data_IF_664780998241
#
_entry.id   IF_664780998241
#
_cell.length_a   1.000
_cell.length_b   1.000
_cell.length_c   1.000
_cell.angle_alpha   90.00
_cell.angle_beta   90.00
_cell.angle_gamma   90.00
#
_symmetry.space_group_name_H-M   'P 1'
#
loop_
_entity.id
_entity.type
_entity.pdbx_description
1 polymer ?
#
# COMPACT_ATOMS: atom_id res chain seq x y z
N UNK A 1 22.01 11.54 9.22
CA UNK A 1 20.83 11.27 8.90
C UNK A 1 20.70 9.89 9.28
N UNK A 2 19.59 9.88 10.81
CA UNK A 2 19.66 8.91 11.55
C UNK A 2 18.08 8.36 10.51
N UNK A 3 18.21 7.10 10.23
CA UNK A 3 17.34 6.33 10.00
C UNK A 3 16.09 6.20 10.79
N UNK A 4 14.81 6.76 11.10
CA UNK A 4 14.44 6.67 12.51
C UNK A 4 13.29 5.00 12.38
N UNK A 5 13.65 4.34 13.24
CA UNK A 5 13.58 2.79 13.74
C UNK A 5 12.02 2.54 12.95
N UNK A 6 12.41 1.50 11.81
CA UNK A 6 11.56 0.53 11.79
C UNK A 6 10.70 0.37 12.41
N UNK A 7 9.41 0.16 12.84
CA UNK A 7 8.55 -0.89 13.59
C UNK A 7 8.31 -1.81 12.69
N UNK A 8 8.20 -2.86 13.05
CA UNK A 8 7.65 -4.38 11.80
C UNK A 8 6.89 -5.34 12.90
N UNK A 9 5.77 -5.67 12.71
CA UNK A 9 4.64 -6.53 12.96
C UNK A 9 4.61 -7.71 11.98
N UNK A 10 4.42 -8.65 13.03
CA UNK A 10 4.15 -9.78 12.08
C UNK A 10 3.14 -10.23 12.34
N UNK A 11 2.50 -10.84 11.31
CA UNK A 11 1.03 -11.63 11.48
C UNK A 11 1.27 -13.06 11.04
N UNK A 12 1.34 -13.82 11.88
CA UNK A 12 1.44 -15.67 11.38
C UNK A 12 0.10 -15.95 11.38
N UNK A 13 -0.55 -17.18 10.04
CA UNK A 13 -1.51 -17.55 9.95
C UNK A 13 -0.86 -19.39 9.14
N UNK A 14 -1.26 -20.02 9.72
CA UNK A 14 -1.05 -21.99 9.03
C UNK A 14 -2.65 -22.47 8.20
N UNK A 15 -1.90 -22.58 7.05
CA UNK A 15 -2.60 -23.20 6.22
C UNK A 15 -2.13 -25.04 6.10
N UNK A 16 -3.49 -25.24 6.27
CA UNK A 16 -2.99 -27.23 5.91
C UNK A 16 -2.60 -26.96 4.44
N UNK A 17 -1.39 -27.88 4.16
CA UNK A 17 -0.84 -28.60 3.10
C UNK A 17 -2.11 -29.12 2.33
N UNK A 18 -2.77 -29.04 1.05
CA UNK A 18 -3.40 -29.56 -0.05
C UNK A 18 -3.20 -31.00 -0.04
N UNK A 19 -3.63 -31.99 0.32
CA UNK A 19 -3.96 -33.42 0.04
C UNK A 19 -3.16 -33.99 -1.16
N UNK A 20 -2.73 -35.26 -0.88
CA UNK A 20 -2.10 -35.81 -2.70
C UNK A 20 -3.66 -35.84 -3.74
N UNK A 21 -4.43 -35.71 -3.52
CA UNK A 21 -5.70 -35.92 -4.37
C UNK A 21 -6.43 -34.19 -4.64
N UNK A 22 -6.13 -33.43 -3.89
CA UNK A 22 -6.26 -32.09 -3.79
C UNK A 22 -4.80 -31.42 -4.84
N UNK A 23 -3.86 -31.84 -4.83
CA UNK A 23 -2.60 -31.28 -5.41
C UNK A 23 -2.95 -32.19 -6.65
N UNK A 24 -3.24 -33.39 -7.26
CA UNK A 24 -4.02 -33.52 -8.43
C UNK A 24 -4.88 -33.61 -9.44
N UNK A 25 -5.75 -32.75 -8.43
CA UNK A 25 -7.14 -32.21 -8.83
C UNK A 25 -6.38 -30.95 -9.62
N UNK A 26 -5.75 -29.89 -8.12
CA UNK A 26 -5.50 -28.81 -8.47
C UNK A 26 -4.41 -28.75 -9.58
N UNK A 27 -3.46 -29.51 -9.93
CA UNK A 27 -2.43 -29.87 -10.93
C UNK A 27 -3.42 -29.71 -12.52
N UNK A 28 -4.50 -30.74 -12.87
CA UNK A 28 -5.35 -30.93 -13.24
C UNK A 28 -6.13 -29.55 -14.12
N UNK A 29 -6.80 -28.51 -12.90
CA UNK A 29 -7.05 -27.62 -13.76
C UNK A 29 -6.15 -26.73 -13.83
N UNK A 30 -5.42 -26.45 -13.15
CA UNK A 30 -4.02 -25.58 -13.25
C UNK A 30 -3.55 -25.06 -15.16
N UNK A 31 -3.76 -27.12 -15.30
CA UNK A 31 -3.23 -27.33 -16.98
C UNK A 31 -4.06 -27.16 -17.84
N UNK A 32 -5.47 -27.02 -17.31
CA UNK A 32 -6.11 -26.08 -17.72
C UNK A 32 -6.69 -24.72 -18.49
N UNK A 33 -6.11 -24.28 -17.13
CA UNK A 33 -6.34 -22.53 -17.14
C UNK A 33 -4.99 -22.43 -18.04
N UNK A 34 -3.71 -22.98 -17.51
CA UNK A 34 -2.34 -22.74 -18.34
C UNK A 34 -2.64 -23.23 -19.82
N UNK A 35 -3.64 -24.12 -20.58
CA UNK A 35 -3.85 -24.00 -21.54
C UNK A 35 -4.73 -22.52 -22.46
N UNK A 36 -6.00 -21.92 -21.25
CA UNK A 36 -6.62 -21.38 -22.06
C UNK A 36 -5.70 -20.12 -21.79
N UNK A 37 -4.84 -19.68 -20.42
CA UNK A 37 -4.17 -18.38 -21.04
C UNK A 37 -3.58 -18.89 -22.12
N UNK A 38 -2.71 -19.72 -22.48
CA UNK A 38 -1.67 -19.75 -24.10
C UNK A 38 -2.77 -19.38 -24.73
N UNK A 39 -3.66 -20.02 -25.12
CA UNK A 39 -5.09 -19.06 -26.05
C UNK A 39 -5.04 -17.79 -26.00
N UNK A 40 -5.91 -17.50 -24.83
CA UNK A 40 -5.93 -15.88 -24.36
C UNK A 40 -4.61 -15.40 -24.67
N UNK A 41 -3.48 -15.62 -24.51
CA UNK A 41 -2.02 -14.81 -24.80
C UNK A 41 -1.96 -14.71 -26.15
N UNK A 42 -2.17 -15.77 -27.14
CA UNK A 42 -2.14 -16.12 -28.07
C UNK A 42 -3.09 -15.17 -29.22
N UNK A 43 -4.36 -14.94 -29.09
CA UNK A 43 -5.28 -13.82 -29.34
C UNK A 43 -4.84 -12.38 -28.96
N UNK A 44 -4.41 -12.02 -27.88
CA UNK A 44 -3.78 -10.76 -27.36
C UNK A 44 -2.50 -10.39 -27.98
N UNK A 45 -1.44 -10.93 -28.21
CA UNK A 45 -0.59 -11.29 -29.34
C UNK A 45 -0.85 -11.07 -30.14
N UNK A 46 -1.96 -11.72 -31.32
CA UNK A 46 -2.48 -11.87 -32.78
C UNK A 46 -2.62 -9.95 -32.56
N UNK A 47 -3.81 -9.77 -31.87
CA UNK A 47 -4.74 -8.46 -31.79
C UNK A 47 -3.69 -7.36 -31.30
N UNK A 48 -2.59 -7.40 -30.76
CA UNK A 48 -1.69 -6.27 -30.55
C UNK A 48 -0.54 -6.00 -31.81
N UNK A 49 -0.24 -7.00 -32.39
CA UNK A 49 0.31 -7.54 -33.78
C UNK A 49 -0.69 -6.16 -35.26
N UNK A 50 -1.68 -6.94 -35.20
CA UNK A 50 -3.05 -6.04 -35.97
C UNK A 50 -2.92 -4.85 -35.60
N UNK A 51 -2.65 -4.37 -34.15
CA UNK A 51 -3.04 -2.85 -34.02
C UNK A 51 -1.49 -2.40 -34.04
N UNK A 52 -0.61 -3.16 -34.08
CA UNK A 52 1.13 -2.46 -34.52
C UNK A 52 0.67 -2.11 -35.83
N UNK A 53 0.67 -2.74 -36.35
CA UNK A 53 0.81 -2.63 -38.11
C UNK A 53 -0.11 -1.60 -38.47
N UNK A 54 -1.45 -1.60 -38.04
CA UNK A 54 -2.29 -0.58 -38.38
C UNK A 54 -1.77 0.86 -37.60
N UNK A 55 -1.23 0.77 -36.98
CA UNK A 55 -0.48 2.22 -36.37
C UNK A 55 0.48 2.60 -36.97
N UNK A 56 1.33 1.84 -37.34
CA UNK A 56 2.39 2.26 -38.60
C UNK A 56 2.26 2.51 -39.65
N UNK A 57 1.03 1.68 -40.50
CA UNK A 57 0.52 2.34 -41.68
C UNK A 57 0.13 3.74 -41.15
N UNK A 58 -0.81 3.76 -40.51
CA UNK A 58 -1.60 5.55 -40.76
C UNK A 58 -0.18 6.09 -40.05
N UNK A 59 0.55 5.98 -39.30
CA UNK A 59 1.85 7.08 -39.34
C UNK A 59 2.58 7.69 -40.39
N UNK A 60 2.91 5.93 -41.33
CA UNK A 60 3.45 5.71 -42.70
C UNK A 60 3.08 7.38 -43.65
N UNK A 61 0.90 7.08 -43.59
CA UNK A 61 0.08 7.58 -44.24
C UNK A 61 -0.22 8.76 -44.04
N UNK A 62 0.15 9.15 -42.55
CA UNK A 62 0.30 10.59 -42.35
C UNK A 62 1.56 11.42 -42.10
N UNK A 63 3.02 10.60 -42.55
CA UNK A 63 4.31 11.27 -43.13
C UNK A 63 4.25 11.76 -44.28
N UNK A 64 3.41 11.03 -45.44
CA UNK A 64 3.53 11.16 -46.87
C UNK A 64 2.53 11.97 -47.05
N UNK A 65 1.27 12.25 -46.46
CA UNK A 65 0.32 13.79 -46.35
C UNK A 65 0.73 14.94 -45.92
N UNK A 66 1.16 14.87 -44.90
CA UNK A 66 2.21 15.78 -44.03
C UNK A 66 2.21 17.16 -44.48
N UNK A 67 2.06 18.22 -44.68
CA UNK A 67 1.98 19.59 -44.76
C UNK A 67 3.09 20.26 -44.41
N UNK A 68 3.90 21.01 -44.38
CA UNK A 68 4.76 21.83 -43.48
C UNK A 68 4.75 22.75 -43.60
N UNK A 69 3.79 24.15 -42.50
CA UNK A 69 3.88 24.97 -42.55
C UNK A 69 5.07 26.00 -42.73
N UNK A 70 5.03 26.88 -43.81
CA UNK A 70 6.29 28.11 -43.17
C UNK A 70 6.24 29.19 -42.37
N UNK A 71 4.84 29.74 -41.92
CA UNK A 71 4.78 30.49 -40.58
C UNK A 71 3.65 30.03 -39.73
N UNK A 72 3.45 30.39 -38.65
CA UNK A 72 2.99 30.15 -37.86
C UNK A 72 1.97 31.24 -37.88
N UNK A 73 1.64 32.85 -38.50
CA UNK A 73 1.29 33.50 -38.22
C UNK A 73 -0.27 34.25 -39.26
N UNK A 74 -0.29 32.95 -39.90
CA UNK A 74 -1.72 33.40 -40.88
C UNK A 74 -1.62 31.45 -41.03
N UNK A 75 -3.54 31.80 -40.89
CA UNK A 75 -4.23 29.84 -41.17
C UNK A 75 -4.55 30.77 -42.70
N UNK A 76 -3.43 29.93 -43.72
CA UNK A 76 -3.78 29.53 -44.89
C UNK A 76 -4.91 29.20 -45.39
N UNK A 77 -5.72 29.25 -46.06
CA UNK A 77 -7.21 28.72 -46.02
C UNK A 77 -6.96 27.30 -47.50
N UNK A 78 -5.88 27.15 -48.41
CA UNK A 78 -5.60 25.98 -49.07
C UNK A 78 -5.02 24.61 -48.19
N UNK A 79 -4.38 24.77 -46.90
CA UNK A 79 -4.04 23.70 -46.11
C UNK A 79 -5.39 23.08 -44.87
N UNK A 80 -7.10 24.05 -45.31
CA UNK A 80 -7.93 23.49 -44.50
C UNK A 80 -8.25 21.70 -44.86
N UNK A 81 -8.94 21.80 -43.76
CA UNK A 81 -8.73 19.69 -43.81
C UNK A 81 -7.68 18.67 -44.27
N UNK A 82 -6.34 19.76 -44.25
CA UNK A 82 -4.84 18.80 -44.50
C UNK A 82 -4.27 18.23 -42.92
N UNK A 83 -3.33 17.21 -43.15
CA UNK A 83 -2.63 17.47 -41.95
C UNK A 83 -1.41 18.29 -41.90
N UNK A 84 -1.54 18.64 -40.94
CA UNK A 84 0.10 19.93 -41.11
C UNK A 84 0.47 19.75 -39.61
N UNK A 85 1.76 20.40 -40.27
CA UNK A 85 3.17 19.96 -38.89
C UNK A 85 4.10 21.64 -39.18
N UNK A 86 3.89 22.22 -37.82
CA UNK A 86 4.18 23.43 -37.51
C UNK A 86 4.69 23.54 -36.47
N UNK A 87 5.83 24.47 -36.30
CA UNK A 87 6.89 24.40 -34.40
C UNK A 87 6.58 26.11 -34.80
N UNK A 88 6.13 26.35 -33.23
CA UNK A 88 5.96 27.69 -32.94
C UNK A 88 6.01 27.82 -30.99
N UNK A 89 6.58 29.48 -30.55
CA UNK A 89 6.31 29.36 -29.34
C UNK A 89 4.82 29.29 -29.17
N UNK A 90 4.46 28.41 -27.84
CA UNK A 90 3.25 28.14 -27.52
C UNK A 90 2.90 29.47 -26.77
N UNK A 91 1.79 30.14 -26.78
CA UNK A 91 1.14 31.89 -26.02
C UNK A 91 -0.09 30.78 -25.62
N UNK A 92 -0.07 32.29 -24.30
CA UNK A 92 -1.70 31.80 -23.77
C UNK A 92 -1.53 33.51 -23.14
N UNK A 93 -2.54 34.91 -23.58
CA UNK A 93 -2.32 35.34 -22.36
C UNK A 93 -3.21 35.57 -21.77
N UNK A 94 -3.75 34.72 -20.84
CA UNK A 94 -4.81 34.43 -19.81
C UNK A 94 -3.66 34.19 -18.55
N UNK A 95 -3.83 35.07 -17.75
CA UNK A 95 -3.67 34.50 -16.50
C UNK A 95 -4.23 33.58 -15.73
N UNK A 96 -3.77 32.89 -15.19
CA UNK A 96 -3.59 31.76 -13.94
C UNK A 96 -3.45 31.99 -12.58
N UNK A 97 -5.21 31.85 -11.76
CA UNK A 97 -4.52 32.54 -10.26
C UNK A 97 -4.93 31.42 -9.59
N UNK A 98 -4.21 31.11 -8.62
CA UNK A 98 -4.13 30.12 -7.05
C UNK A 98 -4.79 30.94 -6.46
N UNK A 99 -5.64 30.47 -5.66
CA UNK A 99 -6.33 31.65 -4.70
C UNK A 99 -5.79 31.36 -3.25
N UNK A 100 -5.50 29.99 -2.93
CA UNK A 100 -4.29 29.35 -2.07
C UNK A 100 -3.44 30.12 -1.43
N UNK A 101 -2.51 30.37 -2.61
CA UNK A 101 -0.95 30.80 -2.54
C UNK A 101 -1.09 32.11 -3.16
N UNK A 102 -2.40 32.58 -3.53
CA UNK A 102 -2.11 33.86 -3.98
C UNK A 102 -1.17 34.30 -5.57
N UNK A 103 -0.93 33.24 -6.10
CA UNK A 103 0.09 33.15 -7.37
C UNK A 103 -0.86 33.34 -9.01
N UNK A 104 -0.23 33.91 -9.39
CA UNK A 104 -1.27 34.65 -10.32
C UNK A 104 0.20 34.24 -11.43
N UNK A 105 0.04 33.48 -12.57
CA UNK A 105 0.85 33.39 -13.56
C UNK A 105 0.32 33.42 -15.41
N UNK A 106 0.86 33.63 -15.99
CA UNK A 106 0.14 33.62 -17.07
C UNK A 106 1.04 32.53 -18.04
N UNK A 107 0.01 31.36 -18.31
CA UNK A 107 0.69 30.14 -18.81
C UNK A 107 -0.67 29.16 -19.13
N UNK A 108 0.09 28.56 -20.36
CA UNK A 108 -0.98 27.59 -20.87
C UNK A 108 -1.91 26.50 -20.26
N UNK A 109 -0.92 25.92 -19.06
CA UNK A 109 -1.38 25.04 -17.59
C UNK A 109 -0.89 25.63 -16.37
N UNK A 110 -1.21 25.71 -15.67
CA UNK A 110 -0.40 25.80 -13.95
C UNK A 110 -1.38 24.67 -13.07
N UNK A 111 -0.43 23.96 -12.19
CA UNK A 111 -0.55 22.91 -11.56
C UNK A 111 0.43 23.18 -10.58
N UNK A 112 -0.98 23.38 -9.55
CA UNK A 112 -0.14 23.36 -7.91
C UNK A 112 -0.08 21.65 -7.79
N UNK A 113 0.48 20.81 -7.26
CA UNK A 113 0.98 19.92 -6.41
C UNK A 113 0.94 20.04 -4.90
N UNK A 114 0.43 19.63 -4.33
CA UNK A 114 0.02 19.21 -2.76
C UNK A 114 0.47 17.68 -2.03
N UNK A 115 1.74 17.83 -1.02
CA UNK A 115 1.92 16.28 -0.92
C UNK A 115 2.03 17.07 0.71
N UNK A 116 1.68 15.81 1.54
CA UNK A 116 1.64 15.16 3.11
C UNK A 116 1.91 14.60 3.25
N UNK A 117 3.32 15.02 4.38
CA UNK A 117 3.99 13.97 4.96
C UNK A 117 3.67 12.89 5.99
N UNK A 118 2.90 11.73 5.63
CA UNK A 118 2.20 11.03 6.56
C UNK A 118 2.73 9.25 6.31
N UNK A 119 2.29 8.81 7.29
CA UNK A 119 2.44 7.42 7.78
C UNK A 119 2.01 6.03 6.54
N UNK A 120 2.89 5.38 5.97
CA UNK A 120 2.31 4.90 4.78
C UNK A 120 2.49 3.33 5.34
N UNK A 121 1.89 2.23 5.07
CA UNK A 121 1.98 1.02 5.70
C UNK A 121 2.46 0.18 4.69
N UNK A 122 3.42 -0.44 4.64
CA UNK A 122 3.33 -1.52 3.79
C UNK A 122 3.71 -3.15 3.99
N UNK A 123 2.78 -3.62 3.06
CA UNK A 123 2.71 -5.29 3.41
C UNK A 123 3.60 -5.65 2.88
N UNK A 124 4.33 -7.27 3.36
CA UNK A 124 5.28 -8.15 3.07
C UNK A 124 4.84 -9.71 2.98
N UNK A 125 4.48 -10.35 2.17
CA UNK A 125 3.59 -11.72 2.46
C UNK A 125 5.10 -12.93 2.05
N UNK A 126 4.80 -13.35 2.61
CA UNK A 126 5.92 -14.54 2.84
C UNK A 126 5.03 -16.15 3.17
N UNK A 127 5.46 -17.03 2.16
CA UNK A 127 4.64 -18.04 2.62
C UNK A 127 5.97 -19.19 2.84
N UNK A 128 5.76 -19.85 3.66
CA UNK A 128 7.12 -21.27 4.31
C UNK A 128 6.17 -22.53 4.52
N UNK A 129 6.66 -23.75 3.73
CA UNK A 129 6.33 -24.93 4.12
C UNK A 129 6.99 -25.49 5.07
N UNK A 130 6.19 -26.36 5.82
CA UNK A 130 6.40 -26.76 7.29
C UNK A 130 5.61 -28.07 6.89
N UNK A 131 6.40 -29.33 6.24
CA UNK A 131 5.85 -30.77 6.45
C UNK A 131 4.33 -30.87 5.65
N UNK A 132 3.44 -30.60 7.00
CA UNK A 132 1.98 -30.91 5.86
C UNK A 132 1.47 -29.36 6.51
N UNK A 133 2.06 -28.47 6.99
CA UNK A 133 1.64 -26.72 6.87
C UNK A 133 2.23 -26.07 5.98
N UNK A 134 1.79 -25.05 5.73
CA UNK A 134 2.19 -23.64 5.10
C UNK A 134 1.74 -22.93 6.09
N UNK A 135 2.70 -21.86 6.82
CA UNK A 135 3.29 -20.86 7.98
C UNK A 135 2.76 -19.44 6.58
N UNK A 136 1.96 -18.85 6.74
CA UNK A 136 1.57 -17.47 6.23
C UNK A 136 2.20 -16.58 7.03
N UNK A 137 3.09 -15.78 6.60
CA UNK A 137 4.04 -14.88 7.38
C UNK A 137 3.42 -13.38 6.66
N UNK A 138 2.89 -12.41 6.93
CA UNK A 138 2.54 -11.44 7.00
C UNK A 138 3.04 -10.06 7.73
N UNK A 139 4.34 -9.49 7.07
CA UNK A 139 4.95 -8.56 8.04
C UNK A 139 4.84 -7.11 7.42
N UNK A 140 4.07 -5.85 8.52
CA UNK A 140 3.61 -5.03 7.83
C UNK A 140 5.04 -4.15 8.88
N UNK A 141 5.39 -3.10 7.84
CA UNK A 141 6.24 -2.10 8.50
C UNK A 141 5.93 -0.74 8.02
N UNK A 142 6.16 0.20 8.45
CA UNK A 142 5.54 1.60 8.65
C UNK A 142 6.86 2.65 8.49
N UNK A 143 6.29 3.68 7.55
CA UNK A 143 7.23 4.78 7.00
C UNK A 143 6.43 6.02 6.83
N UNK A 144 7.31 7.45 7.79
CA UNK A 144 7.03 8.61 7.00
C UNK A 144 7.26 8.87 5.75
N UNK A 145 6.27 9.22 4.46
CA UNK A 145 6.53 9.29 3.25
C UNK A 145 5.50 10.28 2.91
N UNK A 146 6.32 11.36 1.81
CA UNK A 146 5.27 12.51 1.22
C UNK A 146 4.13 11.88 0.04
N UNK A 147 3.07 12.17 0.49
CA UNK A 147 2.12 11.30 -0.55
C UNK A 147 1.13 12.39 -1.00
N UNK A 148 0.28 12.28 -2.39
CA UNK A 148 -0.70 13.55 -3.01
C UNK A 148 -1.54 13.23 -2.45
N UNK A 149 -2.24 11.92 -2.10
CA UNK A 149 -3.70 11.49 -1.31
C UNK A 149 -3.53 11.19 0.23
N UNK A 150 -4.87 11.56 0.60
CA UNK A 150 -4.89 10.78 2.40
C UNK A 150 -4.57 9.54 2.37
N UNK A 151 -3.89 8.81 3.43
CA UNK A 151 -4.25 7.65 3.42
C UNK A 151 -4.77 7.45 4.74
N UNK A 152 -5.69 6.83 4.81
CA UNK A 152 -6.87 6.45 6.01
C UNK A 152 -5.69 5.32 6.80
N UNK A 153 -5.44 5.53 7.94
CA UNK A 153 -4.56 5.29 8.58
C UNK A 153 -5.30 4.52 9.65
N UNK A 154 -6.63 4.14 9.89
CA UNK A 154 -7.95 3.48 9.91
C UNK A 154 -7.42 2.36 9.58
N UNK A 155 -7.61 1.90 8.42
CA UNK A 155 -7.34 0.73 7.90
C UNK A 155 -5.80 0.02 7.97
N UNK A 156 -4.75 0.79 8.89
CA UNK A 156 -3.92 -0.04 9.38
C UNK A 156 -3.42 -1.11 10.23
N UNK A 157 -2.94 -2.35 10.13
CA UNK A 157 -2.74 -3.24 10.60
C UNK A 157 -2.30 -2.59 12.39
N UNK A 158 -1.49 -1.59 12.86
CA UNK A 158 -1.66 -1.05 13.55
C UNK A 158 -1.59 0.46 14.12
N UNK A 159 -2.47 1.04 14.01
CA UNK A 159 -2.62 2.19 13.98
C UNK A 159 -2.16 3.55 15.41
N UNK A 160 -1.78 2.51 16.45
CA UNK A 160 -1.35 3.36 17.73
C UNK A 160 -0.02 3.50 16.82
N UNK A 161 0.61 4.81 16.79
CA UNK A 161 1.96 5.53 16.35
C UNK A 161 1.99 5.79 15.25
N UNK A 162 0.76 5.54 14.58
CA UNK A 162 1.18 5.74 13.12
C UNK A 162 -0.45 6.65 12.53
N UNK A 163 -0.66 7.51 13.38
CA UNK A 163 -2.43 8.28 13.16
C UNK A 163 -1.73 9.59 11.85
N UNK A 164 -2.78 9.28 10.78
CA UNK A 164 -2.61 10.28 9.75
C UNK A 164 -4.01 11.52 9.87
N UNK A 165 -3.69 12.46 9.58
CA UNK A 165 -4.51 13.16 9.47
C UNK A 165 -5.79 12.80 8.37
N UNK A 166 -6.87 13.13 8.94
CA UNK A 166 -8.23 12.60 7.81
C UNK A 166 -8.64 13.02 6.90
N UNK A 167 -8.00 14.08 6.27
CA UNK A 167 -7.89 15.18 5.18
C UNK A 167 -6.73 16.07 5.16
N UNK A 168 -6.33 16.50 3.82
CA UNK A 168 -5.63 17.15 3.17
C UNK A 168 -5.71 18.64 3.71
N UNK A 169 -5.44 19.78 4.12
CA UNK A 169 -5.75 20.78 4.20
C UNK A 169 -6.15 21.74 2.65
N UNK A 170 -5.34 21.23 1.81
CA UNK A 170 -5.05 21.91 0.97
C UNK A 170 -5.05 20.66 -0.16
N UNK A 171 -5.66 20.76 -1.61
CA UNK A 171 -5.46 19.87 -2.79
C UNK A 171 -4.57 20.35 -3.93
N UNK A 172 -3.92 19.30 -4.72
CA UNK A 172 -3.62 19.61 -5.78
C UNK A 172 -4.87 20.02 -6.90
N UNK A 173 -4.43 20.80 -7.72
CA UNK A 173 -5.21 20.82 -8.83
C UNK A 173 -4.65 21.45 -10.05
N UNK A 174 -5.03 21.92 -11.48
CA UNK A 174 -4.42 22.07 -12.30
C UNK A 174 -5.39 22.54 -13.02
N UNK A 175 -4.96 23.71 -13.43
CA UNK A 175 -5.98 25.13 -14.24
C UNK A 175 -5.21 25.09 -15.70
N UNK A 176 -6.25 24.82 -16.71
CA UNK A 176 -6.04 25.45 -17.92
C UNK A 176 -6.55 26.65 -19.12
N UNK A 177 -5.44 27.61 -19.43
CA UNK A 177 -5.95 28.48 -19.90
C UNK A 177 -7.08 28.18 -21.35
N UNK A 178 -8.21 29.31 -20.92
CA UNK A 178 -9.34 29.23 -21.99
C UNK A 178 -9.09 28.90 -23.45
N UNK A 179 -7.81 29.81 -24.10
CA UNK A 179 -7.34 30.13 -25.07
C UNK A 179 -5.29 29.76 -24.85
N UNK A 180 -5.16 28.80 -25.95
CA UNK A 180 -3.81 28.10 -26.23
C UNK A 180 -3.18 28.56 -27.22
N UNK A 181 -2.15 29.13 -27.44
CA UNK A 181 -1.86 29.09 -29.57
C UNK A 181 -0.24 28.87 -29.62
N UNK A 182 -0.32 28.45 -30.85
CA UNK A 182 1.06 28.35 -31.72
C UNK A 182 0.85 29.52 -32.51
N UNK A 183 1.47 30.87 -32.65
CA UNK A 183 0.89 31.90 -33.72
C UNK A 183 -0.46 32.35 -33.55
N UNK A 184 -0.80 31.92 -34.77
CA UNK A 184 -2.73 32.02 -35.44
C UNK A 184 -3.44 30.98 -34.99
N UNK A 185 -2.71 29.64 -34.68
CA UNK A 185 -3.69 28.51 -34.50
C UNK A 185 -4.14 28.02 -32.79
N UNK A 186 -5.49 28.55 -32.86
CA UNK A 186 -5.69 27.61 -31.50
C UNK A 186 -5.45 26.31 -31.42
N UNK A 187 -5.02 25.66 -29.72
CA UNK A 187 -5.18 24.51 -29.75
C UNK A 187 -6.29 24.03 -29.21
N UNK A 188 -6.46 22.88 -29.52
CA UNK A 188 -7.89 22.26 -28.95
C UNK A 188 -7.41 21.60 -27.15
N UNK A 189 -8.05 21.11 -26.73
CA UNK A 189 -8.53 20.52 -25.58
C UNK A 189 -7.40 19.67 -25.40
N UNK A 190 -7.47 18.62 -26.18
CA UNK A 190 -6.71 17.21 -26.29
C UNK A 190 -5.10 17.34 -26.29
N UNK A 191 -4.65 18.40 -27.61
CA UNK A 191 -3.63 18.84 -27.60
C UNK A 191 -3.06 19.77 -26.39
N UNK A 192 -3.60 20.65 -25.49
CA UNK A 192 -3.37 21.36 -24.38
C UNK A 192 -3.14 20.14 -23.59
N UNK A 193 -3.97 19.25 -23.32
CA UNK A 193 -4.01 18.01 -22.30
C UNK A 193 -2.93 17.21 -22.51
N UNK A 194 -1.86 17.43 -23.45
CA UNK A 194 -0.86 16.54 -23.56
C UNK A 194 1.06 17.80 -23.54
N UNK A 195 0.04 19.07 -23.22
CA UNK A 195 1.29 19.63 -22.84
C UNK A 195 1.57 19.18 -21.08
N UNK A 196 2.72 18.14 -20.83
CA UNK A 196 3.15 17.89 -19.62
C UNK A 196 4.36 18.17 -19.18
N UNK A 197 4.74 19.29 -19.87
CA UNK A 197 6.92 19.59 -19.69
C UNK A 197 6.48 21.09 -18.57
N UNK A 198 6.00 20.94 -17.16
CA UNK A 198 5.84 21.88 -16.27
C UNK A 198 7.15 22.09 -15.58
N UNK A 199 7.27 23.25 -15.60
CA UNK A 199 8.38 23.94 -15.03
C UNK A 199 7.95 24.65 -13.24
N UNK A 200 8.78 24.32 -12.82
CA UNK A 200 8.85 24.70 -11.23
C UNK A 200 8.67 26.57 -11.42
N UNK A 201 8.02 27.08 -10.21
CA UNK A 201 7.93 28.97 -10.09
C UNK A 201 9.23 28.71 -8.95
N UNK A 202 10.25 29.67 -9.56
CA UNK A 202 11.56 29.95 -8.62
C UNK A 202 11.13 30.75 -7.69
N UNK A 203 11.60 30.37 -6.89
CA UNK A 203 11.35 31.36 -5.40
C UNK A 203 11.57 33.65 -5.76
N UNK A 204 10.83 34.15 -5.00
CA UNK A 204 11.24 35.10 -4.97
C UNK A 204 10.75 36.22 -6.15
N UNK A 205 10.64 35.48 -7.49
CA UNK A 205 9.96 35.95 -8.09
C UNK A 205 8.25 36.48 -8.30
N UNK A 206 7.59 36.93 -8.98
CA UNK A 206 6.11 38.01 -8.70
C UNK A 206 5.00 36.54 -8.61
N UNK A 207 5.39 35.70 -8.99
CA UNK A 207 4.68 33.75 -8.78
C UNK A 207 4.83 33.07 -7.92
N UNK A 208 5.93 34.07 -6.85
CA UNK A 208 5.99 33.06 -5.39
C UNK A 208 4.62 33.09 -4.52
N UNK A 209 4.43 32.39 -3.55
CA UNK A 209 3.89 32.37 -2.58
C UNK A 209 4.00 34.22 -1.86
N UNK A 210 2.95 34.36 -1.75
CA UNK A 210 2.95 35.52 -0.06
C UNK A 210 3.09 35.23 0.90
N UNK A 211 2.59 34.14 1.41
CA UNK A 211 2.27 33.42 2.50
C UNK A 211 3.69 33.36 3.39
N UNK A 212 3.85 34.32 4.62
CA UNK A 212 4.77 34.23 5.27
C UNK A 212 5.01 33.17 6.41
N UNK A 213 3.73 32.34 6.41
CA UNK A 213 4.26 30.81 6.98
C UNK A 213 4.82 29.88 6.42
N UNK A 214 5.08 30.42 4.81
CA UNK A 214 5.85 29.11 4.28
C UNK A 214 7.55 29.01 4.22
N UNK A 215 7.79 28.07 4.39
CA UNK A 215 9.19 28.05 4.18
C UNK A 215 9.33 27.44 3.09
N UNK A 216 10.42 28.29 1.73
CA UNK A 216 11.43 27.70 0.61
C UNK A 216 12.44 26.77 1.10
N UNK A 217 12.50 25.79 0.72
CA UNK A 217 13.48 24.48 0.89
C UNK A 217 13.77 23.78 -0.61
N UNK A 218 15.01 23.67 -0.93
CA UNK A 218 15.10 22.68 -1.91
C UNK A 218 14.26 22.58 -3.40
N UNK A 219 13.30 23.91 -3.45
CA UNK A 219 12.56 23.87 -5.05
C UNK A 219 10.96 23.84 -4.35
N UNK A 220 11.03 23.53 -2.87
CA UNK A 220 9.37 22.94 -2.72
C UNK A 220 8.79 24.38 -1.57
N UNK A 221 7.89 24.93 -1.28
CA UNK A 221 7.16 25.15 -0.03
C UNK A 221 6.46 24.29 1.11
N UNK A 222 6.97 24.61 1.98
CA UNK A 222 6.51 23.75 3.23
C UNK A 222 5.59 24.23 4.34
N UNK A 223 4.50 23.83 4.63
CA UNK A 223 3.56 24.67 5.78
C UNK A 223 4.34 24.10 7.16
N UNK A 224 5.20 24.49 7.22
CA UNK A 224 6.39 23.51 8.79
C UNK A 224 8.05 23.63 8.42
N UNK A 225 8.77 23.66 9.62
CA UNK A 225 10.02 23.00 9.48
C UNK A 225 10.72 22.10 9.43
N UNK A 226 10.98 21.42 8.23
CA UNK A 226 11.32 20.07 7.50
C UNK A 226 12.81 19.98 8.58
N UNK A 227 13.59 21.44 9.08
CA UNK A 227 14.47 20.82 9.65
C UNK A 227 14.48 21.09 11.13
N UNK A 228 13.45 22.17 11.46
CA UNK A 228 13.56 21.86 12.96
C UNK A 228 11.94 21.23 13.32
N UNK A 229 11.46 19.64 13.97
CA UNK A 229 10.51 19.23 14.06
C UNK A 229 10.16 19.34 15.40
N UNK A 230 9.04 20.43 15.54
CA UNK A 230 8.56 20.60 16.90
C UNK A 230 8.45 18.66 17.68
N UNK A 231 8.72 18.71 18.79
CA UNK A 231 9.13 17.45 19.70
C UNK A 231 7.85 17.99 20.98
N UNK A 232 7.39 16.89 21.18
CA UNK A 232 6.99 16.67 22.54
C UNK A 232 7.23 15.70 23.63
N UNK A 233 8.35 16.25 24.60
CA UNK A 233 9.12 15.85 25.51
C UNK A 233 8.16 14.96 27.17
N UNK A 234 8.18 13.99 27.37
CA UNK A 234 7.85 13.70 28.70
C UNK A 234 8.86 13.07 29.44
N UNK A 235 10.08 13.77 30.38
CA UNK A 235 10.97 13.68 31.00
C UNK A 235 11.12 13.91 32.16
N UNK A 236 11.85 13.66 33.05
CA UNK A 236 12.46 14.39 34.86
C UNK A 236 13.14 15.06 34.21
N UNK A 237 13.27 16.62 34.27
CA UNK A 237 13.94 17.60 34.34
C UNK A 237 15.13 17.33 35.93
N UNK A 238 16.06 17.43 35.22
CA UNK A 238 17.84 18.27 35.99
C UNK A 238 18.49 18.89 35.82
N UNK A 239 18.24 20.15 36.24
CA UNK A 239 18.80 21.58 35.43
C UNK A 239 18.28 21.64 34.01
N UNK A 240 19.73 21.61 32.99
CA UNK A 240 19.66 21.47 31.80
C UNK A 240 19.17 20.09 30.98
N UNK A 241 19.47 19.22 31.99
CA UNK A 241 19.36 18.23 30.84
C UNK A 241 17.63 17.19 31.48
N UNK A 242 17.13 16.61 30.37
CA UNK A 242 16.05 15.80 30.65
C UNK A 242 17.10 14.33 30.90
N UNK A 243 16.21 13.48 31.94
CA UNK A 243 16.71 12.40 31.56
C UNK A 243 15.07 11.04 32.23
N UNK A 244 15.41 10.06 32.42
CA UNK A 244 14.60 9.26 32.60
C UNK A 244 13.57 9.31 34.00
N UNK A 245 12.27 9.47 34.26
CA UNK A 245 11.37 9.65 35.84
C UNK A 245 11.32 7.89 35.51
N UNK A 246 12.08 7.22 36.51
CA UNK A 246 11.61 6.02 37.26
C UNK A 246 9.91 6.21 38.24
N UNK A 247 9.57 5.81 37.55
CA UNK A 247 7.82 5.20 38.54
C UNK A 247 8.21 4.58 39.37
N UNK A 248 7.09 4.93 40.63
CA UNK A 248 6.93 3.32 41.62
C UNK A 248 6.07 2.36 40.99
N UNK A 249 5.82 2.06 39.92
CA UNK A 249 5.47 0.99 39.58
C UNK A 249 6.66 -0.04 38.63
N UNK A 250 7.37 0.83 38.29
CA UNK A 250 8.90 0.01 37.97
C UNK A 250 9.30 0.79 36.61
N UNK A 251 8.28 0.97 35.80
CA UNK A 251 8.65 1.49 34.68
C UNK A 251 9.93 2.84 34.34
N UNK A 252 10.08 3.47 33.37
CA UNK A 252 11.08 4.67 33.42
C UNK A 252 10.13 5.54 32.09
N UNK A 253 9.84 6.50 32.82
CA UNK A 253 8.95 7.35 31.16
C UNK A 253 10.17 8.59 31.42
N UNK A 254 10.89 7.97 29.88
CA UNK A 254 11.53 9.02 28.60
C UNK A 254 10.94 8.91 27.50
N UNK A 255 9.90 9.56 27.41
CA UNK A 255 9.09 9.52 26.25
C UNK A 255 9.49 10.92 24.91
N UNK A 256 10.00 10.53 23.81
CA UNK A 256 10.03 11.62 22.97
C UNK A 256 8.91 11.11 21.37
N UNK A 257 7.85 12.40 21.23
CA UNK A 257 7.13 12.33 20.15
C UNK A 257 7.93 13.19 18.95
N UNK A 258 7.42 13.24 18.05
CA UNK A 258 7.52 14.24 17.13
C UNK A 258 6.60 14.84 16.19
N UNK A 259 5.67 14.56 17.54
CA UNK A 259 3.86 14.90 16.97
C UNK A 259 3.54 16.18 18.40
N UNK A 260 2.70 16.89 17.96
CA UNK A 260 2.46 18.18 19.66
C UNK A 260 1.37 17.46 19.60
N UNK A 261 1.91 16.76 20.92
CA UNK A 261 0.47 15.74 21.62
C UNK A 261 0.25 16.57 23.23
N UNK A 262 -0.73 16.44 23.02
CA UNK A 262 -1.29 16.77 24.96
C UNK A 262 -0.70 15.63 25.67
N UNK A 263 -0.93 15.71 26.79
CA UNK A 263 -0.24 15.17 27.97
C UNK A 263 -1.39 14.23 27.97
N UNK A 264 -2.46 14.33 28.19
CA UNK A 264 -3.54 13.20 28.06
C UNK A 264 -3.81 12.15 26.69
N UNK A 265 -3.57 12.64 25.73
CA UNK A 265 -3.16 12.10 24.58
C UNK A 265 -2.27 10.80 24.40
N UNK A 266 -0.94 11.56 25.02
CA UNK A 266 0.15 10.42 25.22
C UNK A 266 0.14 9.41 26.06
N UNK A 267 -0.38 9.79 27.07
CA UNK A 267 -0.73 8.68 28.29
C UNK A 267 -1.93 7.83 27.89
N UNK A 268 -2.79 8.21 27.06
CA UNK A 268 -3.83 7.28 26.60
C UNK A 268 -3.32 6.38 25.50
N UNK A 269 -2.79 6.95 24.81
CA UNK A 269 -1.80 6.50 23.51
C UNK A 269 -1.06 5.39 24.33
N UNK A 270 -0.24 5.20 25.06
CA UNK A 270 0.44 4.37 26.14
C UNK A 270 -0.24 3.40 27.02
N UNK A 271 -1.90 4.04 27.60
CA UNK A 271 -2.03 2.64 27.47
C UNK A 271 -2.64 1.69 27.01
N UNK A 272 -3.14 1.78 25.54
CA UNK A 272 -3.45 1.07 24.60
C UNK A 272 -2.95 0.02 23.54
N UNK A 273 -1.11 0.76 23.52
CA UNK A 273 0.07 0.24 23.63
C UNK A 273 -0.01 -0.98 24.61
N UNK A 274 -0.25 -0.82 25.66
CA UNK A 274 0.33 -1.55 26.88
C UNK A 274 -1.41 -2.47 26.49
N UNK A 275 -2.19 -2.14 26.31
CA UNK A 275 -3.36 -3.13 26.54
C UNK A 275 -3.38 -3.70 25.19
N UNK A 276 -2.74 -3.29 23.95
CA UNK A 276 -2.71 -4.55 22.89
C UNK A 276 -1.19 -5.46 22.67
N UNK A 277 -0.15 -4.81 23.16
CA UNK A 277 0.66 -6.00 23.73
C UNK A 277 0.07 -6.97 25.09
N UNK A 278 -0.42 -6.67 25.93
CA UNK A 278 -0.87 -7.38 27.19
C UNK A 278 -2.28 -8.37 26.49
N UNK A 279 -2.77 -8.04 25.39
CA UNK A 279 -3.62 -8.81 24.45
C UNK A 279 -3.19 -10.23 23.44
N UNK A 280 -1.89 -9.61 23.00
CA UNK A 280 -0.91 -10.31 21.78
C UNK A 280 -0.45 -11.09 22.50
N UNK A 281 0.08 -11.26 24.08
CA UNK A 281 1.06 -12.26 25.10
C UNK A 281 0.10 -13.28 25.14
N UNK A 282 -0.87 -12.43 25.47
CA UNK A 282 -2.08 -13.61 26.22
C UNK A 282 -3.21 -14.43 24.99
N UNK A 283 -2.95 -14.03 23.82
CA UNK A 283 -3.40 -15.07 22.74
C UNK A 283 -2.04 -15.89 22.46
N UNK A 284 -0.97 -15.39 22.42
CA UNK A 284 0.05 -16.17 22.31
C UNK A 284 0.10 -16.99 23.22
N UNK A 285 0.16 -17.20 24.50
CA UNK A 285 0.33 -18.07 25.60
C UNK A 285 -1.18 -19.15 25.11
N UNK A 286 -2.16 -18.38 25.17
CA UNK A 286 -3.20 -19.06 24.81
C UNK A 286 -3.03 -20.41 23.72
N UNK A 287 -2.54 -19.82 22.58
CA UNK A 287 -2.38 -20.85 21.32
C UNK A 287 -1.35 -21.73 21.88
N UNK A 288 -0.08 -20.78 22.40
CA UNK A 288 0.78 -22.48 22.87
C UNK A 288 -0.05 -23.25 23.57
N UNK A 289 -0.33 -23.04 24.43
CA UNK A 289 -1.26 -23.81 25.29
C UNK A 289 -2.25 -24.81 24.90
N UNK A 290 -2.99 -24.52 23.41
CA UNK A 290 -3.79 -24.96 22.40
C UNK A 290 -3.07 -26.01 21.71
N UNK A 291 -1.82 -25.73 21.42
CA UNK A 291 -1.09 -26.54 20.63
C UNK A 291 -0.44 -27.60 21.66
N UNK A 292 -0.12 -27.34 22.66
CA UNK A 292 0.10 -28.14 24.06
C UNK A 292 -0.55 -29.29 24.22
N UNK A 293 -1.68 -29.14 24.25
CA UNK A 293 -2.94 -30.06 24.75
C UNK A 293 -3.14 -30.79 23.53
N UNK A 294 -3.14 -30.41 22.40
CA UNK A 294 -3.49 -31.10 20.85
C UNK A 294 -2.59 -31.88 20.66
N UNK A 295 -1.39 -32.19 21.35
CA UNK A 295 0.29 -32.97 21.44
C UNK A 295 -0.22 -34.06 22.11
N UNK A 296 -0.89 -33.48 23.77
CA UNK A 296 -1.35 -34.96 24.52
C UNK A 296 -2.39 -35.24 24.38
N UNK A 297 -3.58 -35.04 23.72
CA UNK A 297 -4.18 -35.90 23.57
C UNK A 297 -4.36 -36.70 22.31
N UNK A 298 -3.27 -35.95 21.31
CA UNK A 298 -2.50 -37.45 20.20
C UNK A 298 -1.80 -38.38 20.62
N UNK A 299 -1.12 -38.41 21.65
CA UNK A 299 -0.44 -39.51 22.17
C UNK A 299 -1.66 -40.31 22.89
N UNK A 300 -2.76 -39.96 23.73
CA UNK A 300 -4.02 -40.86 24.42
C UNK A 300 -4.76 -41.34 22.90
N UNK A 301 -5.09 -40.75 21.97
CA UNK A 301 -5.87 -40.87 20.69
C UNK A 301 -5.04 -42.53 19.68
N UNK A 302 -3.59 -42.51 19.83
CA UNK A 302 -2.82 -43.46 19.50
C UNK A 302 -2.74 -44.69 20.42
N UNK A 303 -2.80 -44.69 21.84
CA UNK A 303 -2.87 -45.58 22.47
C UNK A 303 -4.01 -46.19 22.47
N UNK A 304 -4.93 -45.30 22.70
CA UNK A 304 -6.60 -45.66 22.34
C UNK A 304 -6.69 -47.05 21.10
N UNK A 305 -6.12 -46.62 20.01
CA UNK A 305 -6.20 -46.96 18.65
C UNK A 305 -5.62 -48.24 18.50
N UNK A 306 -4.48 -48.62 19.56
CA UNK A 306 -3.81 -49.79 19.78
C UNK A 306 -4.01 -51.17 20.02
N UNK A 307 -5.31 -50.55 20.92
CA UNK A 307 -6.21 -51.82 21.68
C UNK A 307 -7.07 -52.75 20.68
N UNK A 308 -6.72 -53.10 19.68
CA UNK A 308 -7.45 -54.30 19.11
C UNK A 308 -8.55 -54.71 19.35
N UNK A 309 -9.79 -54.16 18.87
CA UNK A 309 -10.86 -54.55 19.18
C UNK A 309 -11.35 -56.13 18.92
N UNK A 310 -10.38 -56.94 17.79
CA UNK A 310 -10.39 -58.12 17.79
C UNK A 310 -10.41 -58.99 19.04
N UNK A 311 -9.75 -58.48 20.36
CA UNK A 311 -9.11 -59.36 21.06
C UNK A 311 -10.33 -59.51 22.20
N UNK A 312 -10.98 -58.29 22.23
CA UNK A 312 -12.24 -58.38 23.26
C UNK A 312 -13.47 -59.22 22.65
N UNK A 313 -13.36 -59.32 21.13
CA UNK A 313 -14.65 -60.47 20.40
C UNK A 313 -14.00 -61.78 20.89
N UNK A 314 -12.89 -62.16 20.39
CA UNK A 314 -12.53 -63.63 20.83
C UNK A 314 -12.85 -63.98 22.19
N UNK A 315 -12.04 -62.96 23.05
CA UNK A 315 -12.37 -63.42 24.60
C UNK A 315 -14.04 -63.39 24.96
N UNK A 316 -15.38 -62.67 24.61
CA UNK A 316 -16.61 -63.04 25.01
C UNK A 316 -16.90 -64.47 23.89
N UNK A 317 -16.43 -64.42 22.92
CA UNK A 317 -16.72 -65.84 22.32
C UNK A 317 -16.43 -66.87 23.32
N UNK A 318 -15.11 -66.98 23.52
CA UNK A 318 -14.66 -68.11 24.53
C UNK A 318 -14.89 -68.16 25.70
N UNK A 319 -15.25 -67.31 26.29
CA UNK A 319 -15.92 -67.45 27.59
C UNK A 319 -17.71 -67.89 27.15
N UNK A 320 -18.46 -66.90 26.25
CA UNK A 320 -19.33 -67.79 25.69
C UNK A 320 -19.68 -69.71 25.44
N UNK A 321 -18.80 -69.68 25.05
CA UNK A 321 -18.24 -71.07 24.48
C UNK A 321 -18.74 -71.98 25.49
N UNK A 322 -17.87 -71.47 26.52
CA UNK A 322 -17.58 -72.35 27.85
C UNK A 322 -18.35 -72.49 28.95
N UNK A 323 -19.35 -71.74 28.41
CA UNK A 323 -20.74 -71.77 29.52
C UNK A 323 -22.09 -72.77 28.84
N UNK A 324 -21.62 -72.97 27.10
CA UNK A 324 -22.69 -73.98 26.72
C UNK A 324 -21.65 -75.50 26.74
N UNK A 325 -20.52 -75.47 27.37
CA UNK A 325 -19.73 -76.85 27.59
C UNK A 325 -20.25 -77.98 28.73
N UNK A 326 -21.02 -77.16 29.54
CA UNK A 326 -20.85 -77.61 30.86
C UNK A 326 -22.08 -78.41 31.08
N UNK A 327 -23.12 -78.66 30.18
CA UNK A 327 -24.62 -78.91 30.56
C UNK A 327 -25.04 -80.58 29.91
N UNK A 328 -24.04 -80.86 29.14
CA UNK A 328 -24.26 -82.16 28.07
C UNK A 328 -23.80 -83.14 28.72
N UNK A 329 -23.46 -83.46 29.70
CA UNK A 329 -22.95 -85.29 30.51
C UNK A 329 -23.41 -85.10 32.02
N UNK A 330 -24.78 -85.25 32.30
CA UNK A 330 -24.94 -86.33 32.99
C UNK A 330 -25.40 -87.43 32.58
N UNK A 331 -25.33 -88.66 32.16
CA UNK A 331 -26.35 -90.32 32.38
C UNK A 331 -25.18 -90.93 32.72
#
# INVERSE_FOLDING_TARGET
MHVPHQETYTNVKYRQNATFFERVKSSLVAILIGLMLILVASVLLFWNEGRAVQTAQSLDEGMRILVHLDTTDVAFENNNLRLVYLQGQLSSEESLFDPVYQISIRAARFRRIIEMYQWVEHEQKREIKEGDRTREETEYSYSLEWNQEVIKSDSFYSTVGHENPNSMPYRSETQVASVVKVGAFHLSSALVDQISDFRLIPPGTSASPKDPSLMFFNGYYYHGSPQNPKVTIIAKQKGSRLEGYQTEAGDILEILYTELLSPKDIFSKKHADNTLMTWAIRFGGWLLMFVGFGCLTSIITTLVISVPTDTLSQNIIIAASLEQGTDSEIF
#
